data_IF_187113466636
#
_entry.id   IF_187113466636
#
_cell.length_a   1.000
_cell.length_b   1.000
_cell.length_c   1.000
_cell.angle_alpha   90.00
_cell.angle_beta   90.00
_cell.angle_gamma   90.00
#
_symmetry.space_group_name_H-M   'P 1'
#
loop_
_entity.id
_entity.type
_entity.pdbx_description
1 polymer ?
#
# COMPACT_ATOMS: atom_id res chain seq x y z
N UNK A 1 49.28 45.81 -21.03
CA UNK A 1 47.92 45.96 -21.79
C UNK A 1 47.52 44.04 -21.28
N UNK A 2 46.62 44.36 -20.49
CA UNK A 2 45.69 43.57 -19.47
C UNK A 2 44.31 42.87 -20.58
N UNK A 3 44.63 41.59 -20.87
CA UNK A 3 43.44 41.37 -21.68
C UNK A 3 42.72 40.55 -20.56
N UNK A 4 41.52 41.18 -19.72
CA UNK A 4 40.60 40.05 -18.99
C UNK A 4 39.62 39.81 -19.99
N UNK A 5 40.01 38.23 -19.74
CA UNK A 5 39.34 37.03 -19.91
C UNK A 5 37.61 36.88 -19.16
N UNK A 6 36.98 37.12 -20.17
CA UNK A 6 35.58 37.14 -19.71
C UNK A 6 35.46 35.52 -19.38
N UNK A 7 34.93 34.53 -18.21
CA UNK A 7 34.95 33.66 -18.17
C UNK A 7 33.33 33.04 -18.17
N UNK A 8 32.90 32.27 -19.36
CA UNK A 8 31.47 31.82 -20.01
C UNK A 8 30.54 31.43 -18.77
N UNK A 9 29.63 31.90 -17.88
CA UNK A 9 28.85 30.98 -17.16
C UNK A 9 28.32 29.76 -17.49
N UNK A 10 28.42 28.71 -17.24
CA UNK A 10 27.43 27.53 -17.48
C UNK A 10 26.23 27.65 -16.88
N UNK A 11 25.55 27.92 -18.26
CA UNK A 11 23.73 28.05 -17.79
C UNK A 11 24.01 26.45 -17.42
N UNK A 12 23.34 26.05 -16.08
CA UNK A 12 22.80 25.37 -15.16
C UNK A 12 21.61 25.07 -15.67
N UNK A 13 21.56 23.57 -16.58
CA UNK A 13 19.78 23.58 -17.16
C UNK A 13 18.75 23.22 -15.78
N UNK A 14 17.69 24.16 -15.76
CA UNK A 14 16.60 23.97 -14.79
C UNK A 14 16.03 23.11 -15.84
N UNK A 15 15.90 21.46 -15.77
CA UNK A 15 15.14 20.91 -16.37
C UNK A 15 13.13 21.37 -16.04
N UNK A 16 13.12 21.61 -16.57
CA UNK A 16 11.42 22.01 -16.06
C UNK A 16 10.49 20.68 -17.05
N UNK A 17 10.10 19.94 -16.02
CA UNK A 17 9.18 19.48 -15.64
C UNK A 17 7.91 20.26 -15.91
N UNK A 18 7.55 20.37 -16.87
CA UNK A 18 6.16 21.09 -17.12
C UNK A 18 4.76 20.24 -17.16
N UNK A 19 4.56 19.90 -16.03
CA UNK A 19 3.08 19.11 -15.99
C UNK A 19 2.24 20.20 -16.20
N UNK A 20 1.10 19.83 -17.04
CA UNK A 20 -0.15 20.45 -17.12
C UNK A 20 -0.79 20.22 -15.59
N UNK A 21 -1.44 21.26 -15.24
CA UNK A 21 -2.81 21.01 -14.34
C UNK A 21 -4.19 20.62 -14.42
N UNK A 22 -3.90 19.52 -14.08
CA UNK A 22 -5.90 19.04 -14.64
C UNK A 22 -6.68 19.88 -14.18
N UNK A 23 -7.60 19.89 -14.67
CA UNK A 23 -8.52 21.00 -14.36
C UNK A 23 -9.28 21.02 -13.02
N UNK A 24 -9.18 19.79 -12.41
CA UNK A 24 -9.66 19.50 -10.88
C UNK A 24 -8.65 19.23 -10.18
N UNK A 25 -7.47 19.50 -10.17
CA UNK A 25 -6.26 19.59 -9.50
C UNK A 25 -6.60 20.18 -8.24
N UNK A 26 -6.15 19.70 -6.93
CA UNK A 26 -6.20 20.32 -5.57
C UNK A 26 -4.68 21.29 -5.78
N UNK A 27 -4.34 22.65 -5.54
CA UNK A 27 -3.22 23.01 -6.04
C UNK A 27 -2.02 22.82 -4.84
N UNK A 28 -2.36 22.29 -3.89
CA UNK A 28 -1.18 21.79 -3.09
C UNK A 28 -1.00 20.42 -3.52
N UNK A 29 -1.46 19.48 -3.95
CA UNK A 29 -0.99 18.54 -4.66
C UNK A 29 -0.43 18.65 -5.91
N UNK A 30 -0.55 19.88 -6.51
CA UNK A 30 0.03 20.49 -7.95
C UNK A 30 1.67 20.68 -7.18
N UNK A 31 1.71 21.45 -6.15
CA UNK A 31 3.01 22.09 -5.95
C UNK A 31 3.98 21.02 -5.03
N UNK A 32 2.78 19.91 -4.08
CA UNK A 32 3.75 18.53 -4.28
C UNK A 32 4.32 18.02 -5.19
N UNK A 33 3.61 17.51 -6.18
CA UNK A 33 3.83 16.51 -7.01
C UNK A 33 5.34 17.67 -8.59
N UNK A 34 4.90 18.86 -8.20
CA UNK A 34 5.72 19.76 -8.91
C UNK A 34 7.70 19.47 -7.81
N UNK A 35 7.31 19.64 -6.71
CA UNK A 35 8.67 19.53 -6.06
C UNK A 35 9.33 18.43 -5.84
N UNK A 36 8.26 16.76 -5.94
CA UNK A 36 8.76 15.61 -5.82
C UNK A 36 9.57 15.33 -7.25
N UNK A 37 9.41 15.74 -8.61
CA UNK A 37 9.39 15.40 -9.42
C UNK A 37 10.98 16.24 -9.88
N UNK A 38 10.92 17.43 -9.33
CA UNK A 38 12.15 17.97 -9.31
C UNK A 38 13.61 17.93 -8.39
N UNK A 39 13.02 16.97 -7.44
CA UNK A 39 14.13 16.57 -6.40
C UNK A 39 15.41 15.78 -7.49
N UNK A 40 16.57 16.02 -6.35
CA UNK A 40 17.13 16.79 -5.45
C UNK A 40 17.02 18.58 -5.60
N UNK A 41 16.65 19.03 -6.48
CA UNK A 41 16.58 20.34 -7.25
C UNK A 41 15.43 21.24 -6.76
N UNK A 42 15.60 22.55 -6.86
CA UNK A 42 15.04 23.61 -6.17
C UNK A 42 13.72 24.01 -7.52
N UNK A 43 12.50 24.55 -7.40
CA UNK A 43 11.50 24.83 -7.72
C UNK A 43 11.57 26.33 -7.80
N UNK A 44 11.42 27.21 -8.78
CA UNK A 44 11.31 28.48 -8.25
C UNK A 44 9.70 29.01 -8.20
N UNK A 45 9.45 29.67 -7.13
CA UNK A 45 8.22 30.35 -7.19
C UNK A 45 7.41 31.13 -7.81
N UNK A 46 8.22 31.57 -8.93
CA UNK A 46 8.00 32.28 -9.92
C UNK A 46 7.07 30.99 -10.99
N UNK A 47 7.65 30.59 -10.94
CA UNK A 47 7.02 28.62 -12.08
C UNK A 47 6.29 28.37 -11.39
N UNK A 48 5.97 28.13 -9.96
CA UNK A 48 4.47 27.65 -9.28
C UNK A 48 3.87 28.65 -9.60
N UNK A 49 3.98 30.16 -8.96
CA UNK A 49 2.96 31.30 -9.36
C UNK A 49 2.26 31.59 -10.63
N UNK A 50 3.07 31.38 -11.94
CA UNK A 50 2.85 31.00 -13.04
C UNK A 50 1.62 30.23 -13.64
N UNK A 51 2.13 28.73 -13.03
CA UNK A 51 1.44 27.67 -13.38
C UNK A 51 -0.08 27.43 -12.38
N UNK A 52 -0.08 27.80 -11.40
CA UNK A 52 -1.05 28.02 -10.70
C UNK A 52 -2.17 29.46 -11.18
N UNK A 53 -1.58 30.17 -11.37
CA UNK A 53 -2.20 31.59 -11.91
C UNK A 53 -2.60 32.30 -10.77
N UNK A 54 -1.16 32.27 -10.04
CA UNK A 54 -1.18 32.82 -8.40
C UNK A 54 -0.35 34.05 -8.24
N UNK A 55 -0.46 34.90 -6.88
CA UNK A 55 0.74 35.61 -7.36
C UNK A 55 2.26 34.28 -5.95
N UNK A 56 2.99 35.17 -6.28
CA UNK A 56 4.21 34.89 -5.85
C UNK A 56 3.88 34.64 -4.03
N UNK A 57 3.29 35.70 -3.31
CA UNK A 57 2.49 35.74 -1.94
C UNK A 57 1.78 34.56 -1.54
N UNK A 58 0.84 34.37 -2.91
CA UNK A 58 -0.56 32.89 -2.36
C UNK A 58 0.37 32.12 -2.29
N UNK A 59 1.80 31.57 -3.27
CA UNK A 59 2.33 30.45 -3.32
C UNK A 59 2.97 30.67 -1.87
N UNK A 60 3.66 31.57 -1.70
CA UNK A 60 4.58 31.60 -0.09
C UNK A 60 3.46 31.27 0.88
N UNK A 61 1.97 31.67 1.04
CA UNK A 61 1.06 31.11 1.66
C UNK A 61 0.45 29.59 1.95
N UNK A 62 0.69 29.45 0.65
CA UNK A 62 0.48 27.63 0.22
C UNK A 62 1.78 26.79 0.81
N UNK A 63 2.99 27.06 0.78
CA UNK A 63 3.87 26.77 1.21
C UNK A 63 4.11 26.29 2.74
N UNK A 64 3.67 27.52 3.66
CA UNK A 64 3.68 27.67 4.84
C UNK A 64 1.87 26.51 5.29
N UNK A 65 1.06 27.11 4.64
CA UNK A 65 0.11 25.65 5.18
C UNK A 65 0.41 24.29 4.75
N UNK A 66 1.67 23.58 4.17
CA UNK A 66 2.07 22.79 3.84
C UNK A 66 3.17 22.50 4.75
N UNK A 67 3.46 23.17 5.20
CA UNK A 67 4.90 22.86 6.56
C UNK A 67 3.86 22.92 7.81
N UNK A 68 2.90 23.53 7.94
CA UNK A 68 1.77 23.64 8.88
C UNK A 68 1.39 21.93 8.75
N UNK A 69 1.39 21.45 7.92
CA UNK A 69 0.90 20.29 7.52
C UNK A 69 1.60 19.16 8.00
N UNK A 70 3.15 19.29 8.56
CA UNK A 70 4.14 18.62 8.74
C UNK A 70 5.22 18.16 7.54
N UNK A 71 4.99 19.24 6.54
CA UNK A 71 5.88 18.92 5.53
C UNK A 71 7.43 19.44 5.70
N UNK A 72 8.40 18.87 5.58
CA UNK A 72 9.86 19.78 5.59
C UNK A 72 9.75 20.39 4.28
N UNK A 73 9.60 21.90 3.64
CA UNK A 73 9.87 22.12 2.48
C UNK A 73 10.88 23.18 2.93
N UNK A 74 12.24 23.10 2.08
CA UNK A 74 13.19 24.14 2.27
C UNK A 74 13.11 25.39 1.44
N UNK A 75 12.94 26.86 1.94
CA UNK A 75 13.44 27.81 0.82
C UNK A 75 14.93 28.28 0.62
N UNK A 76 15.38 28.37 -0.78
CA UNK A 76 16.64 29.26 -0.27
C UNK A 76 15.66 30.34 -1.71
N UNK A 77 17.02 31.56 -1.30
CA UNK A 77 16.94 32.38 -1.97
C UNK A 77 17.36 32.63 -3.14
N UNK A 78 16.58 32.71 -4.53
CA UNK A 78 16.84 33.02 -5.83
C UNK A 78 16.89 31.77 -6.33
N UNK A 79 16.86 30.58 -5.47
CA UNK A 79 16.19 29.35 -6.04
C UNK A 79 15.23 28.46 -6.17
N UNK A 80 14.27 29.26 -4.82
CA UNK A 80 13.01 28.80 -4.84
C UNK A 80 12.64 27.70 -3.66
N UNK A 81 11.76 26.58 -3.77
CA UNK A 81 11.73 25.48 -3.02
C UNK A 81 11.86 24.38 -3.20
N UNK A 82 12.33 23.53 -2.43
CA UNK A 82 12.48 22.11 -2.35
C UNK A 82 11.62 21.25 -1.20
N UNK A 83 11.55 19.97 -1.09
CA UNK A 83 10.71 19.20 -0.36
C UNK A 83 11.56 18.13 0.31
N UNK A 84 12.31 18.30 1.40
CA UNK A 84 13.09 17.76 2.27
C UNK A 84 12.78 16.65 3.43
N UNK A 85 11.37 16.48 3.36
CA UNK A 85 10.99 15.39 4.20
C UNK A 85 9.42 15.30 4.22
N UNK A 86 8.74 14.13 4.83
CA UNK A 86 7.16 14.18 4.93
C UNK A 86 7.10 14.13 6.13
N UNK A 87 5.87 14.30 7.19
CA UNK A 87 5.36 14.05 8.07
C UNK A 87 4.91 11.98 8.06
N UNK A 88 5.15 11.76 9.72
CA UNK A 88 5.19 10.30 9.90
C UNK A 88 4.10 9.81 9.74
N UNK A 89 3.20 10.23 9.11
CA UNK A 89 1.14 10.04 9.37
C UNK A 89 0.99 10.34 7.52
N UNK A 90 -0.31 9.74 6.89
CA UNK A 90 -0.34 10.12 5.76
C UNK A 90 -1.38 11.91 5.50
N UNK A 91 -0.94 12.48 4.80
CA UNK A 91 -1.16 13.63 4.66
C UNK A 91 -1.58 13.65 2.83
N UNK A 92 -3.37 13.90 3.07
CA UNK A 92 -4.16 13.74 1.85
C UNK A 92 -3.87 15.07 0.47
N UNK A 93 -2.85 16.02 0.53
CA UNK A 93 -2.31 16.61 -0.59
C UNK A 93 -1.28 15.99 -1.23
N UNK A 94 -0.13 15.35 -0.40
CA UNK A 94 0.82 14.82 -0.17
C UNK A 94 0.52 13.06 -1.30
N UNK A 95 -0.65 12.56 -0.49
CA UNK A 95 -0.81 11.18 -1.42
C UNK A 95 -1.58 11.50 -2.50
N UNK A 96 -2.36 12.71 -2.90
CA UNK A 96 -2.88 12.86 -3.84
C UNK A 96 -1.79 13.63 -5.26
N UNK A 97 -0.91 13.94 -4.50
CA UNK A 97 0.58 14.05 -5.21
C UNK A 97 1.23 12.93 -6.24
N UNK A 98 1.58 11.85 -4.93
CA UNK A 98 2.12 10.93 -5.17
C UNK A 98 1.16 9.47 -6.50
N UNK A 99 -0.33 9.62 -6.12
CA UNK A 99 -1.54 9.03 -6.77
C UNK A 99 -1.18 9.38 -8.41
N UNK A 100 -0.82 10.54 -7.96
CA UNK A 100 -0.98 11.60 -9.77
C UNK A 100 0.34 11.20 -10.46
N UNK A 101 1.82 11.05 -9.47
CA UNK A 101 3.08 10.70 -10.00
C UNK A 101 3.12 9.04 -10.71
N UNK A 102 2.27 8.11 -9.49
CA UNK A 102 2.16 6.59 -9.83
C UNK A 102 1.12 6.70 -11.47
N UNK A 103 0.40 7.74 -11.61
CA UNK A 103 -0.89 7.41 -13.08
C UNK A 103 -2.08 6.84 -12.29
N UNK A 104 -2.14 6.24 -11.16
CA UNK A 104 -3.57 5.70 -10.14
C UNK A 104 -4.44 6.41 -10.40
N UNK A 105 -5.79 6.18 -11.10
CA UNK A 105 -7.11 6.83 -11.17
C UNK A 105 -7.62 6.55 -10.39
N UNK A 106 -8.20 6.84 -9.41
CA UNK A 106 -9.14 6.48 -8.47
C UNK A 106 -9.27 7.61 -7.53
N UNK A 107 -11.00 7.32 -6.90
CA UNK A 107 -11.55 8.04 -6.00
C UNK A 107 -10.72 8.01 -4.45
N UNK A 108 -10.23 8.94 -3.76
CA UNK A 108 -9.59 8.36 -2.41
C UNK A 108 -10.26 9.54 -1.69
N UNK A 109 -10.15 8.69 -0.28
CA UNK A 109 -10.64 9.36 1.29
C UNK A 109 -8.92 8.95 1.97
N UNK A 110 -8.84 9.75 2.63
CA UNK A 110 -8.13 9.63 4.16
C UNK A 110 -8.37 9.99 5.25
N UNK A 111 -9.07 9.57 6.02
CA UNK A 111 -9.59 9.41 7.49
C UNK A 111 -8.02 9.74 8.75
N UNK A 112 -8.23 10.72 9.38
CA UNK A 112 -7.49 10.77 10.66
C UNK A 112 -7.35 9.24 11.61
N UNK A 113 -8.76 8.98 12.08
CA UNK A 113 -8.97 8.26 12.63
C UNK A 113 -10.93 7.48 11.97
N UNK A 114 -10.77 6.41 11.88
CA UNK A 114 -12.25 5.67 11.85
C UNK A 114 -11.97 4.11 12.43
N UNK A 115 -13.36 3.44 12.20
CA UNK A 115 -13.44 2.29 13.18
C UNK A 115 -12.72 1.02 11.81
N UNK A 116 -12.39 1.37 11.04
CA UNK A 116 -12.51 0.16 10.30
C UNK A 116 -12.55 0.85 8.49
N UNK A 117 -11.10 0.82 7.90
CA UNK A 117 -11.36 1.50 6.38
C UNK A 117 -11.83 0.36 5.72
N UNK A 118 -12.35 -1.09 5.56
CA UNK A 118 -13.03 -1.79 5.19
C UNK A 118 -14.45 -1.49 5.53
N UNK A 119 -14.97 -1.25 6.45
CA UNK A 119 -16.08 -0.59 6.57
C UNK A 119 -16.21 0.73 6.19
N UNK A 120 -15.77 1.82 5.99
CA UNK A 120 -15.41 2.96 5.31
C UNK A 120 -15.87 2.84 3.90
N UNK A 121 -15.08 2.04 3.12
CA UNK A 121 -15.36 1.75 1.74
C UNK A 121 -16.81 0.95 1.30
N UNK A 122 -17.20 0.08 2.29
CA UNK A 122 -18.42 -0.59 1.95
C UNK A 122 -19.24 0.44 2.51
N UNK A 123 -19.11 1.56 3.07
CA UNK A 123 -19.94 2.62 3.65
C UNK A 123 -20.27 3.42 2.25
N UNK A 124 -18.95 4.24 1.63
CA UNK A 124 -19.06 4.70 1.17
C UNK A 124 -19.55 4.36 -0.55
N UNK A 125 -19.27 3.29 -0.79
CA UNK A 125 -19.79 2.45 -2.05
C UNK A 125 -21.42 2.95 -1.97
N UNK A 126 -21.87 2.43 -1.32
CA UNK A 126 -23.25 2.04 -0.51
C UNK A 126 -24.09 3.79 -1.29
N UNK A 127 -23.39 4.56 -0.28
CA UNK A 127 -23.05 5.94 -0.59
C UNK A 127 -23.43 6.17 -2.09
N UNK A 128 -22.83 5.63 -2.93
CA UNK A 128 -22.93 6.25 -4.43
C UNK A 128 -21.22 6.74 -5.08
N UNK A 129 -20.23 6.40 -4.03
CA UNK A 129 -18.88 7.17 -4.46
C UNK A 129 -18.67 5.77 -5.59
N UNK A 130 -17.83 6.57 -6.55
CA UNK A 130 -17.25 5.50 -7.72
C UNK A 130 -15.90 4.72 -7.39
N UNK A 131 -16.05 3.80 -8.25
CA UNK A 131 -14.69 2.69 -8.45
C UNK A 131 -13.87 2.78 -9.66
N UNK A 132 -12.21 2.61 -8.97
CA UNK A 132 -11.66 2.34 -8.17
C UNK A 132 -12.01 3.21 -6.40
N UNK A 133 -12.49 2.56 -5.41
CA UNK A 133 -12.06 3.58 -4.44
C UNK A 133 -11.14 3.10 -3.08
N UNK A 134 -10.55 4.48 -2.96
CA UNK A 134 -9.47 3.81 -2.41
C UNK A 134 -9.89 4.85 -0.52
N UNK A 135 -9.57 3.72 0.59
CA UNK A 135 -9.88 4.41 1.88
C UNK A 135 -8.64 3.52 2.42
N UNK A 136 -8.05 5.12 3.48
CA UNK A 136 -6.83 5.13 4.14
C UNK A 136 -7.02 5.74 5.08
N UNK A 137 -6.85 5.36 6.22
CA UNK A 137 -6.88 5.87 7.31
C UNK A 137 -5.13 6.02 8.39
N UNK A 138 -5.20 7.08 9.26
CA UNK A 138 -3.82 7.02 10.26
C UNK A 138 -3.86 6.01 11.18
N UNK A 139 -5.27 6.47 11.98
CA UNK A 139 -5.90 5.19 12.99
C UNK A 139 -6.85 4.60 12.58
N UNK A 140 -7.17 3.13 13.29
CA UNK A 140 -8.06 2.06 13.43
C UNK A 140 -8.76 1.92 14.62
N UNK A 141 -9.96 1.96 15.31
CA UNK A 141 -10.46 1.75 16.54
C UNK A 141 -10.64 0.34 16.73
N UNK A 142 -11.51 -0.38 15.83
CA UNK A 142 -11.98 -1.50 15.25
C UNK A 142 -11.13 -2.36 13.78
N UNK A 143 -9.73 -1.93 14.13
CA UNK A 143 -9.30 -2.59 12.93
C UNK A 143 -9.99 -3.96 12.89
N UNK A 144 -10.04 -4.55 11.40
CA UNK A 144 -10.71 -5.72 11.42
C UNK A 144 -9.72 -7.25 10.63
N UNK A 145 -9.23 -8.43 11.03
CA UNK A 145 -9.08 -9.25 10.84
C UNK A 145 -10.17 -10.27 10.25
N UNK A 146 -9.24 -11.08 9.32
CA UNK A 146 -10.43 -12.54 9.24
C UNK A 146 -11.33 -13.02 10.70
N UNK A 147 -12.11 -13.77 10.79
CA UNK A 147 -12.56 -14.79 11.51
C UNK A 147 -12.97 -14.02 13.37
N UNK A 148 -13.02 -12.47 12.91
CA UNK A 148 -13.42 -11.90 14.11
C UNK A 148 -12.07 -11.46 14.88
N UNK A 149 -11.14 -11.60 14.52
CA UNK A 149 -9.37 -11.06 14.57
C UNK A 149 -9.58 -9.45 14.88
N UNK A 150 -8.69 -8.76 15.85
CA UNK A 150 -8.83 -7.55 16.02
C UNK A 150 -7.17 -7.30 15.24
N UNK A 151 -6.98 -6.37 13.70
CA UNK A 151 -5.80 -5.55 13.35
C UNK A 151 -5.98 -4.53 14.22
N UNK A 152 -4.45 -4.79 15.19
CA UNK A 152 -3.96 -3.68 16.06
C UNK A 152 -3.16 -2.48 15.27
N UNK A 153 -4.30 -0.98 15.14
CA UNK A 153 -3.56 0.06 14.60
C UNK A 153 -3.58 1.39 15.31
N UNK A 154 -2.41 1.71 15.93
CA UNK A 154 -2.12 3.08 16.12
C UNK A 154 -1.72 3.75 15.33
N UNK A 155 -1.92 4.90 15.67
CA UNK A 155 -1.04 5.58 15.21
C UNK A 155 -0.09 5.76 14.65
N UNK A 156 0.63 6.21 13.70
CA UNK A 156 2.13 6.71 13.12
C UNK A 156 3.03 5.54 12.29
N UNK A 157 2.96 5.88 11.28
CA UNK A 157 3.80 5.02 10.18
C UNK A 157 3.13 3.89 9.45
N UNK A 158 2.39 3.65 9.95
CA UNK A 158 1.49 2.20 9.67
C UNK A 158 0.60 2.25 8.29
N UNK A 159 0.55 1.61 7.41
CA UNK A 159 -0.50 1.54 6.38
C UNK A 159 -1.92 0.53 6.26
N UNK A 160 -2.86 1.48 6.64
CA UNK A 160 -4.61 0.77 6.64
C UNK A 160 -5.40 1.91 5.54
N UNK A 161 -5.00 0.65 4.68
CA UNK A 161 -5.42 0.84 3.49
C UNK A 161 -6.95 -0.34 2.91
N UNK A 162 -7.47 0.50 2.37
CA UNK A 162 -8.96 -0.52 1.59
C UNK A 162 -9.51 -0.26 0.46
N UNK A 163 -9.35 -1.07 -0.54
CA UNK A 163 -10.02 -0.44 -2.09
C UNK A 163 -11.42 -1.12 -1.97
N UNK A 164 -11.55 -0.21 -2.13
CA UNK A 164 -13.09 -0.62 -3.05
C UNK A 164 -13.41 -0.70 -4.73
N UNK A 165 -14.09 -2.24 -5.12
CA UNK A 165 -14.28 -2.80 -6.43
C UNK A 165 -15.95 -2.95 -6.67
N UNK A 166 -16.07 -2.55 -7.85
CA UNK A 166 -17.29 -2.98 -8.54
C UNK A 166 -16.97 -3.92 -9.90
N UNK A 167 -16.82 -4.98 -9.71
CA UNK A 167 -16.26 -6.15 -11.11
C UNK A 167 -16.85 -6.38 -11.69
N UNK A 168 -18.54 -6.95 -11.28
CA UNK A 168 -19.21 -7.12 -12.23
C UNK A 168 -19.35 -8.46 -12.91
N UNK A 169 -18.13 -9.64 -12.47
CA UNK A 169 -17.80 -10.97 -12.58
C UNK A 169 -17.94 -11.80 -11.78
N UNK A 170 -17.98 -13.10 -12.28
CA UNK A 170 -18.66 -14.28 -12.30
C UNK A 170 -17.84 -14.64 -10.71
N UNK A 171 -18.37 -15.10 -9.58
CA UNK A 171 -17.62 -15.52 -8.27
C UNK A 171 -16.43 -16.10 -8.34
N UNK A 172 -16.71 -17.97 -9.27
CA UNK A 172 -15.22 -18.35 -9.68
C UNK A 172 -14.27 -17.69 -10.19
N UNK A 173 -14.60 -16.28 -10.65
CA UNK A 173 -12.81 -15.43 -10.63
C UNK A 173 -12.35 -14.84 -9.89
N UNK A 174 -13.11 -14.88 -8.67
CA UNK A 174 -12.85 -14.77 -7.53
C UNK A 174 -11.77 -15.58 -6.37
N UNK A 175 -11.67 -17.01 -6.74
CA UNK A 175 -11.60 -17.81 -5.96
C UNK A 175 -9.88 -18.06 -5.39
N UNK A 176 -9.32 -17.01 -6.14
CA UNK A 176 -7.72 -16.75 -5.62
C UNK A 176 -7.34 -15.86 -5.70
N UNK A 177 -8.16 -14.65 -5.37
CA UNK A 177 -8.32 -13.13 -5.62
C UNK A 177 -7.17 -12.87 -4.32
N UNK A 178 -7.58 -12.82 -3.29
CA UNK A 178 -6.22 -12.97 -1.67
C UNK A 178 -5.20 -13.14 -2.33
N UNK A 179 -4.84 -14.67 -2.96
CA UNK A 179 -3.63 -14.95 -2.99
C UNK A 179 -3.05 -14.64 -3.65
N UNK A 180 -3.68 -14.22 -4.82
CA UNK A 180 -2.81 -13.19 -5.98
C UNK A 180 -2.63 -12.11 -5.66
N UNK A 181 -3.26 -11.63 -4.85
CA UNK A 181 -2.79 -9.76 -4.05
C UNK A 181 -1.93 -10.54 -3.17
N UNK A 182 -1.78 -10.84 -2.19
CA UNK A 182 -0.67 -11.42 -1.24
C UNK A 182 0.50 -11.94 -2.32
N UNK A 183 0.53 -12.40 -3.45
CA UNK A 183 1.88 -13.11 -4.25
C UNK A 183 2.35 -11.45 -4.54
N UNK A 184 1.06 -10.30 -5.32
CA UNK A 184 2.00 -9.20 -6.16
C UNK A 184 2.52 -8.02 -4.78
N UNK A 185 1.80 -7.98 -3.94
CA UNK A 185 2.29 -7.18 -2.82
C UNK A 185 3.46 -7.69 -2.53
N UNK A 186 4.07 -9.21 -2.04
CA UNK A 186 4.94 -9.49 -1.45
C UNK A 186 5.77 -9.62 -2.71
N UNK A 187 5.89 -9.80 -3.83
CA UNK A 187 6.91 -9.47 -4.70
C UNK A 187 7.54 -8.22 -5.00
N UNK A 188 5.98 -7.31 -4.83
CA UNK A 188 6.38 -5.53 -5.10
C UNK A 188 7.50 -5.09 -3.46
N UNK A 189 6.89 -5.77 -2.38
CA UNK A 189 8.08 -4.92 -1.23
C UNK A 189 9.32 -5.85 -1.53
N UNK A 190 9.15 -7.40 -1.60
CA UNK A 190 10.70 -7.54 -1.70
C UNK A 190 11.65 -6.62 -2.67
N UNK A 191 10.84 -6.08 -4.14
CA UNK A 191 11.85 -5.58 -5.08
C UNK A 191 11.98 -3.97 -4.22
N UNK A 192 10.72 -3.36 -3.75
CA UNK A 192 10.89 -1.85 -3.05
C UNK A 192 11.51 -1.94 -1.77
N UNK A 193 11.89 -2.60 -0.68
CA UNK A 193 12.49 -2.52 0.49
C UNK A 193 13.83 -3.35 0.00
N UNK A 194 13.86 -3.96 -0.84
CA UNK A 194 15.49 -4.89 -0.79
C UNK A 194 15.43 -5.73 0.53
N UNK A 195 14.28 -6.97 0.35
CA UNK A 195 13.82 -7.54 1.62
C UNK A 195 13.49 -8.90 0.97
N UNK A 196 14.50 -10.10 0.66
CA UNK A 196 14.65 -11.14 -0.26
C UNK A 196 13.63 -12.15 0.72
N UNK A 197 13.63 -12.24 1.85
CA UNK A 197 13.73 -13.21 2.84
C UNK A 197 12.04 -12.81 3.41
N UNK A 198 10.85 -11.89 2.49
CA UNK A 198 9.62 -11.87 2.84
C UNK A 198 8.78 -12.36 2.41
N UNK A 199 8.01 -13.31 3.16
CA UNK A 199 7.00 -14.55 2.43
C UNK A 199 5.42 -14.28 2.70
N UNK A 200 4.39 -15.04 1.84
CA UNK A 200 3.24 -14.91 2.24
C UNK A 200 3.18 -16.61 3.04
N UNK A 201 2.36 -16.46 4.35
CA UNK A 201 2.09 -17.00 5.00
C UNK A 201 0.18 -17.75 4.45
N UNK A 202 0.12 -18.59 4.12
CA UNK A 202 -1.66 -18.96 3.62
C UNK A 202 -2.33 -18.82 5.29
N UNK A 203 -3.85 -18.17 4.56
CA UNK A 203 -3.78 -18.09 3.31
C UNK A 203 -4.28 -16.31 3.12
N UNK A 204 -3.44 -15.00 4.15
CA UNK A 204 -3.52 -14.13 3.51
C UNK A 204 -2.59 -12.59 4.58
N UNK A 205 -0.92 -13.97 5.29
CA UNK A 205 -0.55 -12.81 5.87
C UNK A 205 0.77 -13.02 5.41
N UNK A 206 1.43 -11.70 5.16
CA UNK A 206 3.26 -10.91 5.26
C UNK A 206 3.67 -11.19 6.06
N UNK A 207 5.03 -12.17 6.01
CA UNK A 207 5.62 -12.60 6.87
C UNK A 207 7.12 -12.53 7.04
N UNK A 208 8.32 -12.17 7.46
CA UNK A 208 9.58 -11.88 7.49
C UNK A 208 10.04 -12.63 8.51
N UNK A 209 10.95 -14.10 8.16
CA UNK A 209 11.42 -14.82 9.29
C UNK A 209 9.71 -15.48 9.92
N UNK A 210 9.68 -15.65 11.10
CA UNK A 210 8.63 -15.73 11.67
C UNK A 210 8.05 -14.84 12.31
N UNK A 211 7.72 -13.73 11.57
CA UNK A 211 7.18 -12.42 12.47
C UNK A 211 5.80 -12.25 11.32
N UNK A 212 4.72 -11.00 11.73
CA UNK A 212 3.89 -10.73 10.77
C UNK A 212 4.38 -9.22 10.48
N UNK A 213 4.66 -9.10 9.44
CA UNK A 213 4.30 -7.56 8.80
C UNK A 213 3.17 -7.29 8.39
N UNK A 214 2.66 -8.37 7.90
CA UNK A 214 0.96 -7.40 7.22
C UNK A 214 -0.08 -8.92 7.09
N UNK A 215 -1.25 -8.04 6.94
CA UNK A 215 -2.55 -9.03 6.77
C UNK A 215 -3.87 -8.49 5.96
N UNK A 216 -4.12 -9.32 4.88
CA UNK A 216 -5.15 -9.19 4.23
C UNK A 216 -6.97 -9.48 4.62
N UNK A 217 -7.60 -8.53 4.23
CA UNK A 217 -9.05 -9.19 4.32
C UNK A 217 -9.65 -8.39 3.28
N UNK A 218 -10.65 -9.73 1.98
CA UNK A 218 -11.45 -9.40 1.46
C UNK A 218 -12.68 -9.62 1.79
N UNK A 219 -13.66 -9.10 1.47
CA UNK A 219 -15.00 -8.93 1.99
C UNK A 219 -15.74 -8.90 0.63
N UNK A 220 -16.65 -9.50 0.37
CA UNK A 220 -17.81 -9.24 -0.89
C UNK A 220 -18.69 -9.61 -0.70
N UNK A 221 -19.40 -9.13 -1.50
CA UNK A 221 -21.18 -8.79 -1.85
C UNK A 221 -21.44 -10.18 -3.08
N UNK A 222 -21.97 -10.32 -2.57
CA UNK A 222 -22.59 -11.40 -4.07
C UNK A 222 -24.48 -11.17 -4.50
N UNK A 223 -24.28 -11.38 -5.12
CA UNK A 223 -26.00 -11.49 -5.76
C UNK A 223 -26.15 -12.53 -7.01
N UNK A 224 -26.41 -13.83 -6.85
CA UNK A 224 -27.23 -14.84 -7.48
C UNK A 224 -25.74 -15.46 -7.84
N UNK A 225 -24.52 -15.33 -8.98
CA UNK A 225 -23.27 -15.89 -9.11
C UNK A 225 -22.48 -14.72 -9.37
N UNK A 226 -22.50 -13.62 -9.16
CA UNK A 226 -22.05 -12.50 -9.99
C UNK A 226 -21.10 -11.77 -8.37
N UNK A 227 -20.02 -11.08 -8.42
CA UNK A 227 -19.48 -10.52 -7.26
C UNK A 227 -19.98 -9.10 -7.67
N UNK A 228 -20.92 -8.31 -7.17
CA UNK A 228 -21.31 -6.94 -6.97
C UNK A 228 -20.82 -5.99 -6.64
N UNK A 229 -19.74 -6.16 -5.39
CA UNK A 229 -18.90 -5.34 -4.73
C UNK A 229 -17.64 -5.51 -4.08
N UNK A 230 -16.89 -5.56 -4.03
CA UNK A 230 -15.50 -5.98 -3.52
C UNK A 230 -15.02 -5.06 -2.53
N UNK A 231 -14.51 -5.67 -1.35
CA UNK A 231 -13.24 -4.23 -0.84
C UNK A 231 -12.08 -5.49 -0.27
N UNK A 232 -10.90 -5.24 -0.55
CA UNK A 232 -10.19 -5.22 -0.21
C UNK A 232 -8.89 -5.00 0.88
N UNK A 233 -8.90 -5.10 2.06
CA UNK A 233 -8.24 -4.48 2.50
C UNK A 233 -7.26 -4.63 2.90
N UNK A 234 -5.26 -4.12 3.46
CA UNK A 234 -4.28 -4.19 3.64
C UNK A 234 -4.16 -3.50 4.96
N UNK A 235 -3.97 -4.11 6.15
CA UNK A 235 -2.63 -3.57 7.24
C UNK A 235 -1.40 -3.93 7.12
N UNK A 236 -0.26 -3.18 6.79
CA UNK A 236 1.13 -2.99 7.16
C UNK A 236 1.74 -1.95 7.74
N UNK A 237 2.57 -2.99 8.87
CA UNK A 237 3.63 -2.66 9.51
C UNK A 237 4.66 -1.85 8.90
N UNK A 238 4.61 -0.47 8.78
CA UNK A 238 5.59 0.20 7.82
C UNK A 238 6.65 0.75 8.72
N UNK A 239 6.50 1.75 9.38
CA UNK A 239 7.36 2.64 10.24
C UNK A 239 7.19 2.52 11.46
N UNK A 240 6.91 1.61 11.80
CA UNK A 240 6.34 0.71 13.54
C UNK A 240 7.35 0.41 14.30
N UNK A 241 8.92 0.98 14.30
CA UNK A 241 10.18 1.51 15.27
C UNK A 241 9.63 1.58 16.48
N UNK A 242 9.16 2.40 16.88
CA UNK A 242 8.62 3.52 17.94
C UNK A 242 6.99 2.90 18.58
N UNK A 243 6.52 1.88 17.89
CA UNK A 243 4.99 1.70 18.45
C UNK A 243 5.26 0.71 19.21
N UNK A 244 4.56 0.29 20.58
CA UNK A 244 5.06 -0.31 21.60
C UNK A 244 3.64 -1.31 21.10
N UNK A 245 3.92 -2.30 20.59
CA UNK A 245 2.41 -3.59 20.31
C UNK A 245 2.08 -4.30 21.32
N UNK A 246 1.26 -4.25 21.94
CA UNK A 246 0.71 -5.25 22.75
C UNK A 246 1.68 -6.92 22.99
N UNK A 247 1.43 -7.09 24.05
CA UNK A 247 2.33 -8.42 25.37
C UNK A 247 1.64 -9.50 24.62
N UNK A 248 0.89 -9.68 23.62
CA UNK A 248 -0.12 -10.86 22.93
C UNK A 248 0.39 -10.64 21.14
N UNK A 249 0.81 -9.54 20.91
CA UNK A 249 1.37 -9.74 19.58
C UNK A 249 2.65 -9.48 19.41
N UNK A 250 3.51 -8.56 20.34
CA UNK A 250 4.92 -8.16 20.28
C UNK A 250 6.20 -8.72 19.92
N UNK A 251 6.28 -10.15 19.87
CA UNK A 251 7.08 -10.99 19.61
C UNK A 251 6.89 -11.45 18.64
N UNK A 252 5.17 -11.87 17.88
CA UNK A 252 5.04 -12.06 16.64
C UNK A 252 4.93 -11.18 15.36
N UNK A 253 5.04 -9.93 15.70
CA UNK A 253 5.37 -8.80 14.90
C UNK A 253 6.54 -8.25 14.88
N UNK A 254 6.82 -7.43 13.38
CA UNK A 254 7.65 -6.62 13.15
C UNK A 254 7.15 -5.50 11.63
N UNK A 255 8.12 -4.77 11.61
CA UNK A 255 7.65 -3.76 10.44
C UNK A 255 8.88 -3.54 9.39
N UNK A 256 8.69 -3.19 8.07
CA UNK A 256 9.28 -3.31 7.12
C UNK A 256 10.50 -2.07 7.70
N UNK A 257 10.71 -0.75 8.36
CA UNK A 257 11.69 -0.35 9.20
C UNK A 257 12.61 -0.93 9.81
N UNK A 258 12.16 -2.06 11.06
CA UNK A 258 12.62 -2.69 11.80
C UNK A 258 13.39 -3.43 10.97
N UNK A 259 12.69 -4.13 10.04
CA UNK A 259 13.43 -4.88 9.28
C UNK A 259 14.73 -4.46 8.75
N UNK A 260 14.87 -2.76 7.47
CA UNK A 260 15.82 -2.16 6.90
C UNK A 260 16.54 -1.58 7.98
N UNK A 261 16.16 -1.19 8.89
CA UNK A 261 16.74 -0.18 10.04
C UNK A 261 16.74 0.89 9.24
N UNK A 262 15.61 2.00 8.29
CA UNK A 262 15.35 2.74 7.79
C UNK A 262 14.18 3.42 7.87
N UNK A 263 13.70 4.18 7.58
CA UNK A 263 12.36 4.95 7.51
C UNK A 263 11.68 4.66 5.93
N UNK A 264 10.49 4.43 5.07
CA UNK A 264 10.65 4.35 4.47
C UNK A 264 9.27 5.60 4.40
N UNK A 265 9.14 5.99 3.09
CA UNK A 265 8.17 6.91 2.45
C UNK A 265 6.91 6.34 2.66
N UNK A 266 6.11 6.92 3.22
CA UNK A 266 5.34 6.40 3.47
C UNK A 266 3.62 6.70 2.02
N UNK A 267 3.84 7.61 2.00
CA UNK A 267 3.21 8.28 0.58
C UNK A 267 3.48 7.54 -0.11
N UNK A 268 4.44 7.82 -0.78
CA UNK A 268 4.99 6.60 -2.20
C UNK A 268 4.62 5.20 -1.78
N UNK A 269 5.15 4.57 -0.96
CA UNK A 269 4.41 3.42 -0.72
C UNK A 269 3.40 3.13 -0.63
N UNK A 270 2.85 3.80 -0.37
CA UNK A 270 1.26 3.69 -0.45
C UNK A 270 0.27 3.99 -1.82
N UNK A 271 0.82 4.57 -2.68
CA UNK A 271 0.68 5.16 -3.90
C UNK A 271 0.87 3.38 -5.01
N UNK A 272 1.98 3.53 -4.89
CA UNK A 272 2.75 2.00 -5.47
C UNK A 272 2.19 1.12 -5.41
N UNK A 273 2.11 1.03 -3.98
CA UNK A 273 0.45 -0.50 -3.47
C UNK A 273 -0.13 -0.46 -4.40
N UNK A 274 -1.06 0.84 -3.99
CA UNK A 274 -2.32 1.03 -4.91
C UNK A 274 -2.15 0.33 -5.80
N UNK A 275 -1.47 0.82 -7.02
CA UNK A 275 -1.53 0.25 -8.30
C UNK A 275 -0.52 -1.07 -8.18
N UNK A 276 0.14 -1.42 -7.26
CA UNK A 276 -0.14 -2.98 -7.62
C UNK A 276 -1.31 -3.41 -7.24
N UNK A 277 -2.21 -2.90 -6.19
CA UNK A 277 -3.27 -3.92 -6.01
C UNK A 277 -4.38 -3.87 -6.93
N UNK A 278 -4.48 -2.66 -7.76
CA UNK A 278 -5.36 -2.22 -8.94
C UNK A 278 -5.04 -3.19 -10.05
N UNK A 279 -3.80 -3.41 -10.43
CA UNK A 279 -2.99 -4.35 -11.51
C UNK A 279 -3.34 -5.77 -11.34
N UNK A 280 -3.45 -6.21 -10.00
CA UNK A 280 -3.79 -7.75 -9.29
C UNK A 280 -5.24 -8.18 -9.66
N UNK A 281 -5.67 -6.69 -9.37
CA UNK A 281 -7.22 -7.38 -9.58
C UNK A 281 -7.75 -7.00 -10.55
N UNK A 282 -6.93 -6.31 -11.83
CA UNK A 282 -7.47 -6.82 -13.29
C UNK A 282 -7.13 -7.96 -13.80
N UNK A 283 -5.41 -8.68 -13.07
CA UNK A 283 -5.26 -9.97 -13.52
C UNK A 283 -6.22 -10.58 -13.03
N UNK A 284 -6.59 -11.28 -11.69
CA UNK A 284 -7.73 -12.07 -11.40
C UNK A 284 -9.36 -11.76 -12.15
N UNK A 285 -9.60 -10.40 -12.79
CA UNK A 285 -10.50 -10.51 -13.35
C UNK A 285 -10.71 -10.86 -14.46
N UNK A 286 -9.51 -10.43 -15.10
CA UNK A 286 -9.42 -11.48 -16.73
C UNK A 286 -9.07 -12.85 -16.67
N UNK A 287 -8.64 -13.44 -15.39
CA UNK A 287 -8.29 -14.95 -15.39
C UNK A 287 -6.72 -15.13 -15.62
N UNK A 288 -6.00 -14.49 -16.06
CA UNK A 288 -4.40 -14.55 -15.74
C UNK A 288 -3.58 -14.62 -14.82
N UNK A 289 -4.61 -14.11 -13.65
CA UNK A 289 -3.52 -14.45 -12.05
C UNK A 289 -3.80 -16.28 -12.02
N UNK A 290 -5.09 -17.01 -12.41
CA UNK A 290 -4.94 -18.46 -12.55
C UNK A 290 -3.89 -19.34 -13.02
N UNK A 291 -3.73 -18.72 -14.01
CA UNK A 291 -2.67 -19.43 -14.94
C UNK A 291 -0.79 -19.26 -13.90
N UNK A 292 -0.54 -17.95 -13.85
CA UNK A 292 0.01 -17.56 -12.92
C UNK A 292 0.15 -17.88 -11.42
N UNK A 293 -0.71 -18.55 -10.81
CA UNK A 293 -0.79 -18.27 -9.11
C UNK A 293 0.68 -19.15 -8.37
N UNK A 294 0.27 -20.78 -9.02
CA UNK A 294 0.88 -21.77 -8.54
C UNK A 294 2.41 -21.55 -8.56
N UNK A 295 3.07 -20.78 -9.61
CA UNK A 295 4.30 -21.11 -10.01
C UNK A 295 5.04 -19.41 -9.25
N UNK A 296 4.20 -18.61 -8.74
CA UNK A 296 4.42 -17.46 -8.31
C UNK A 296 4.44 -17.63 -6.77
N UNK A 297 3.13 -18.78 -6.15
CA UNK A 297 3.36 -18.67 -4.96
C UNK A 297 4.35 -19.65 -4.31
N UNK A 298 4.96 -20.37 -5.21
CA UNK A 298 5.85 -21.82 -4.70
C UNK A 298 7.27 -20.91 -4.59
N UNK A 299 7.95 -19.67 -4.80
CA UNK A 299 8.81 -18.73 -4.66
C UNK A 299 8.78 -17.96 -3.37
N UNK A 300 7.45 -18.01 -2.54
CA UNK A 300 7.03 -17.06 -1.43
C UNK A 300 6.50 -17.76 -0.36
N UNK A 301 6.32 -19.08 -0.55
CA UNK A 301 5.16 -19.80 0.72
C UNK A 301 6.45 -20.07 1.37
N UNK A 302 5.49 -19.72 2.81
CA UNK A 302 6.16 -19.41 4.43
C UNK A 302 5.83 -20.93 5.23
N UNK A 303 4.93 -21.38 4.60
CA UNK A 303 4.56 -23.05 4.84
C UNK A 303 5.35 -24.29 4.25
N UNK A 304 5.54 -23.78 3.30
CA UNK A 304 6.46 -24.80 2.63
C UNK A 304 7.40 -25.98 3.44
N UNK A 305 7.05 -26.78 3.59
CA UNK A 305 7.73 -28.26 3.99
C UNK A 305 7.77 -28.14 5.84
N UNK A 306 7.24 -27.09 6.25
CA UNK A 306 7.12 -26.93 7.71
C UNK A 306 5.86 -27.77 8.15
N UNK A 307 5.95 -27.80 9.24
CA UNK A 307 4.65 -29.02 10.01
C UNK A 307 3.70 -27.82 11.01
N UNK A 308 2.70 -28.00 10.40
CA UNK A 308 1.42 -27.06 10.69
C UNK A 308 0.49 -28.34 11.44
N UNK A 309 -0.15 -26.84 12.30
CA UNK A 309 -1.54 -27.35 12.84
C UNK A 309 -2.51 -26.14 12.03
N UNK A 310 -3.94 -26.85 11.62
CA UNK A 310 -5.25 -26.23 11.18
C UNK A 310 -6.14 -26.42 12.13
N UNK A 311 -6.58 -25.34 12.47
CA UNK A 311 -7.68 -25.06 12.72
C UNK A 311 -9.29 -24.23 12.05
N UNK A 312 -10.00 -24.99 11.73
CA UNK A 312 -10.70 -24.54 10.76
C UNK A 312 -12.28 -24.38 11.78
N UNK A 313 -12.47 -24.26 12.94
CA UNK A 313 -13.65 -24.57 13.68
C UNK A 313 -14.09 -25.54 13.86
N UNK A 314 -14.15 -26.64 12.98
CA UNK A 314 -15.06 -27.45 12.72
C UNK A 314 -13.88 -29.02 12.90
N UNK A 315 -12.82 -29.13 12.85
CA UNK A 315 -12.02 -29.87 12.51
C UNK A 315 -10.31 -29.44 13.02
N UNK A 316 -9.94 -30.02 13.87
CA UNK A 316 -8.25 -29.77 13.87
C UNK A 316 -7.45 -30.99 13.71
N UNK A 317 -6.10 -30.41 12.39
CA UNK A 317 -5.32 -31.85 12.33
C UNK A 317 -4.36 -31.29 11.59
N UNK A 318 -3.43 -32.13 12.01
CA UNK A 318 -1.52 -31.46 12.24
C UNK A 318 -1.04 -32.15 10.49
N UNK A 319 0.02 -31.74 9.68
CA UNK A 319 0.71 -32.57 9.24
C UNK A 319 1.79 -31.46 8.11
N UNK A 320 2.40 -31.89 7.24
CA UNK A 320 3.64 -31.12 6.62
C UNK A 320 3.19 -30.47 5.33
N UNK A 321 3.08 -28.76 5.57
CA UNK A 321 2.39 -28.25 4.53
C UNK A 321 3.29 -28.20 3.02
N UNK A 322 2.80 -28.54 1.74
CA UNK A 322 3.11 -28.71 0.81
C UNK A 322 2.64 -27.74 -0.64
N UNK A 323 2.14 -26.76 -0.67
CA UNK A 323 2.00 -25.63 -1.26
C UNK A 323 0.63 -25.53 -1.36
N UNK A 324 -0.24 -25.10 -2.25
CA UNK A 324 -1.06 -24.73 -2.74
C UNK A 324 -1.73 -25.57 -3.90
N UNK A 325 -2.98 -26.06 -4.26
CA UNK A 325 -3.80 -26.82 -5.45
C UNK A 325 -4.16 -25.07 -6.04
N UNK A 326 -4.58 -25.67 -7.41
CA UNK A 326 -5.30 -24.86 -8.38
C UNK A 326 -6.80 -23.93 -7.94
N UNK A 327 -7.26 -24.21 -7.00
CA UNK A 327 -7.88 -23.49 -6.02
C UNK A 327 -7.57 -22.92 -4.75
N UNK A 328 -6.66 -22.89 -4.66
CA UNK A 328 -6.33 -22.05 -3.38
C UNK A 328 -6.30 -22.73 -2.59
N UNK A 329 -6.14 -23.86 -2.21
CA UNK A 329 -6.41 -24.56 -0.53
C UNK A 329 -5.19 -25.20 -0.46
N UNK A 330 -4.92 -24.76 0.77
CA UNK A 330 -3.76 -25.36 0.78
C UNK A 330 -3.34 -27.51 1.12
N UNK A 331 -2.23 -27.46 0.32
CA UNK A 331 -2.21 -28.65 0.68
C UNK A 331 -1.14 -29.26 1.79
N UNK A 332 -1.61 -30.50 2.88
CA UNK A 332 -1.31 -31.10 3.80
C UNK A 332 -0.87 -32.60 4.29
N UNK A 333 0.43 -33.05 4.06
CA UNK A 333 0.06 -34.37 3.77
C UNK A 333 0.53 -34.60 5.08
N UNK A 334 -0.44 -35.45 5.69
CA UNK A 334 -0.85 -35.98 6.74
C UNK A 334 0.27 -37.61 7.69
N UNK A 335 0.52 -37.58 8.58
CA UNK A 335 1.00 -38.73 8.98
C UNK A 335 0.68 -40.05 8.13
N UNK A 336 0.99 -40.86 7.50
CA UNK A 336 1.18 -41.88 6.97
C UNK A 336 0.36 -41.90 5.13
N UNK A 337 1.15 -40.24 5.00
CA UNK A 337 1.63 -39.97 3.58
C UNK A 337 0.14 -39.76 2.63
N UNK A 338 -0.99 -39.47 3.28
CA UNK A 338 -1.91 -39.25 2.56
C UNK A 338 -2.22 -37.49 2.39
N UNK A 339 -2.92 -36.60 1.36
CA UNK A 339 -2.85 -35.33 1.21
C UNK A 339 -3.87 -35.00 1.74
N UNK A 340 -4.69 -33.83 2.68
CA UNK A 340 -5.59 -33.42 2.97
C UNK A 340 -5.72 -31.73 2.65
N UNK A 341 -6.56 -31.38 1.99
CA UNK A 341 -7.05 -30.20 1.32
C UNK A 341 -7.75 -29.37 2.33
N UNK A 342 -6.97 -28.02 2.56
CA UNK A 342 -7.37 -27.17 3.61
C UNK A 342 -8.09 -25.64 3.05
N UNK A 343 -9.35 -25.78 2.47
CA UNK A 343 -10.07 -24.45 2.04
C UNK A 343 -9.95 -23.26 2.53
N UNK A 344 -10.04 -23.08 3.89
CA UNK A 344 -9.97 -22.37 5.24
C UNK A 344 -9.54 -22.73 6.62
N UNK A 345 -8.96 -21.70 7.76
CA UNK A 345 -8.77 -22.33 8.73
C UNK A 345 -7.43 -21.15 9.15
N UNK A 346 -7.01 -21.21 10.64
CA UNK A 346 -5.87 -20.65 11.14
C UNK A 346 -4.92 -21.44 10.57
N UNK A 347 -3.96 -21.40 10.19
CA UNK A 347 -2.76 -22.20 10.21
C UNK A 347 -1.45 -21.53 12.00
N UNK A 348 -1.32 -22.67 12.56
CA UNK A 348 0.10 -22.14 13.35
C UNK A 348 1.51 -23.43 13.21
N UNK A 349 2.51 -23.10 13.11
CA UNK A 349 3.62 -23.64 13.05
C UNK A 349 3.54 -25.07 14.32
N UNK A 350 3.99 -26.18 13.97
CA UNK A 350 3.55 -27.25 15.22
C UNK A 350 4.90 -27.01 16.39
#
# INVERSE_FOLDING_TARGET
MNKYRRGKRAKRGTQQAAFKLSPNENPNSYVLRTLLNAQPHYVSGSILAEKLNMSRVGIWSRIEKLRDAGLSIEASQNLGYRLTGEPNHLNASLMDAWLQQCEVKCKFHLFDSTGSTNTEAEKLMAEGDSTPLVVLANHQTTGRGRRGNIWYSPKGGNLYLSIGLRPKIELVKMKNFTLWQGVRICQFLRSYADIDNLHLKWPNDLFYDNQKIGGMLTEASIESEYVRSLVFGLGLNVNASNIKFPKSIKNCSTSLSKIKGAKFHIHELAAKLIKVILDASNQCFSGEANELLLKEWEKIDFLREKKIIINNGKERFSGIANGIDQTGALLVKLRGGKTKLAHAGEVSLA
#
